data_IF_430003752738
#
_entry.id   IF_430003752738
#
_cell.length_a   1.000
_cell.length_b   1.000
_cell.length_c   1.000
_cell.angle_alpha   90.00
_cell.angle_beta   90.00
_cell.angle_gamma   90.00
#
_symmetry.space_group_name_H-M   'P 1'
#
loop_
_entity.id
_entity.type
_entity.pdbx_description
1 polymer ?
#
# COMPACT_ATOMS: atom_id res chain seq x y z
N UNK A 1 -4.92 -43.59 39.28
CA UNK A 1 -4.26 -44.56 38.66
C UNK A 1 -3.20 -43.90 37.68
N UNK A 2 -1.70 -43.52 38.55
CA UNK A 2 -0.96 -42.36 38.06
C UNK A 2 -0.41 -41.91 36.42
N UNK A 3 0.14 -41.85 35.46
CA UNK A 3 0.34 -41.20 34.65
C UNK A 3 1.85 -40.82 34.87
N UNK A 4 2.95 -41.42 34.31
CA UNK A 4 4.37 -40.85 34.46
C UNK A 4 4.23 -40.05 33.05
N UNK A 5 5.03 -38.33 34.00
CA UNK A 5 5.47 -37.58 32.54
C UNK A 5 7.06 -38.16 32.63
N UNK A 6 7.86 -38.54 31.27
CA UNK A 6 9.10 -38.44 31.36
C UNK A 6 9.53 -36.63 30.38
N UNK A 7 10.18 -35.95 31.28
CA UNK A 7 10.59 -34.69 31.43
C UNK A 7 12.10 -34.93 29.77
N UNK A 8 12.47 -34.48 29.11
CA UNK A 8 13.25 -34.31 28.28
C UNK A 8 14.00 -33.25 28.76
N UNK A 9 15.35 -33.62 29.61
CA UNK A 9 16.19 -32.55 29.24
C UNK A 9 16.81 -32.34 28.78
N UNK A 10 17.46 -31.20 27.29
CA UNK A 10 18.50 -31.15 26.70
C UNK A 10 19.43 -29.93 27.08
N UNK A 11 20.72 -30.67 27.68
CA UNK A 11 21.50 -29.50 28.09
C UNK A 11 22.68 -29.00 26.97
N UNK A 12 22.18 -27.72 26.58
CA UNK A 12 23.08 -26.85 25.56
C UNK A 12 24.86 -26.79 26.78
N UNK A 13 25.60 -27.13 26.14
CA UNK A 13 26.93 -26.89 26.50
C UNK A 13 27.68 -25.70 25.65
N UNK A 14 27.47 -24.28 26.55
CA UNK A 14 28.18 -23.54 26.10
C UNK A 14 30.06 -23.46 26.41
N UNK A 15 31.11 -23.44 25.41
CA UNK A 15 31.99 -23.45 25.07
C UNK A 15 32.06 -22.01 25.41
N UNK A 16 32.52 -21.08 26.59
CA UNK A 16 33.63 -20.02 26.87
C UNK A 16 34.88 -20.76 27.33
N UNK A 17 35.72 -20.71 26.28
CA UNK A 17 37.43 -20.43 27.44
C UNK A 17 38.14 -19.47 26.56
N UNK A 18 39.00 -18.72 27.64
CA UNK A 18 39.92 -17.54 26.77
C UNK A 18 41.20 -17.82 27.09
N UNK A 19 41.61 -16.79 26.89
CA UNK A 19 43.61 -16.49 26.70
C UNK A 19 44.40 -17.65 28.09
N UNK A 20 44.90 -18.35 27.68
CA UNK A 20 46.69 -17.99 28.28
C UNK A 20 47.70 -17.69 27.11
N UNK A 21 48.70 -17.27 28.13
CA UNK A 21 49.80 -16.54 27.70
C UNK A 21 50.63 -17.07 28.36
N UNK A 22 52.05 -17.73 27.54
CA UNK A 22 53.51 -18.45 27.65
C UNK A 22 54.55 -17.67 27.11
N UNK A 23 55.53 -17.28 27.44
CA UNK A 23 56.82 -16.60 26.93
C UNK A 23 58.24 -17.14 26.74
N UNK A 24 58.38 -17.34 25.20
CA UNK A 24 59.94 -17.33 24.95
C UNK A 24 61.14 -18.12 25.67
N UNK A 25 62.16 -18.52 24.90
CA UNK A 25 62.79 -17.82 23.10
C UNK A 25 63.58 -18.75 22.62
N UNK A 26 63.41 -18.65 21.39
CA UNK A 26 65.01 -18.90 20.31
C UNK A 26 64.58 -18.84 18.83
N UNK A 27 64.54 -18.26 18.65
CA UNK A 27 66.08 -17.09 17.37
C UNK A 27 65.14 -18.26 15.98
N UNK A 28 64.92 -17.56 15.30
CA UNK A 28 65.43 -16.89 13.66
C UNK A 28 64.39 -16.64 12.82
N UNK A 29 64.35 -15.70 12.34
CA UNK A 29 64.52 -14.79 10.69
C UNK A 29 63.46 -15.32 9.76
N UNK A 30 62.58 -14.43 9.07
CA UNK A 30 62.21 -14.18 7.82
C UNK A 30 60.29 -14.46 8.60
N UNK A 31 59.62 -13.92 8.07
CA UNK A 31 59.15 -13.00 7.27
C UNK A 31 57.98 -12.20 8.42
N UNK A 32 58.85 -10.48 7.09
CA UNK A 32 57.62 -9.33 7.11
C UNK A 32 56.28 -9.93 6.71
N UNK A 33 55.28 -10.71 7.22
CA UNK A 33 53.49 -10.45 6.64
C UNK A 33 53.40 -9.48 7.03
N UNK A 34 53.73 -8.24 6.18
CA UNK A 34 52.62 -7.01 5.77
C UNK A 34 51.26 -7.38 5.61
N UNK A 35 50.03 -6.89 6.47
CA UNK A 35 49.05 -7.00 6.11
C UNK A 35 48.61 -6.49 4.74
N UNK A 36 47.94 -7.40 3.84
CA UNK A 36 48.18 -7.51 2.36
C UNK A 36 48.12 -6.40 1.79
N UNK A 37 48.54 -5.13 1.12
CA UNK A 37 48.59 -4.17 1.04
C UNK A 37 48.02 -3.85 -0.29
N UNK A 38 46.97 -4.95 -1.20
CA UNK A 38 46.12 -5.19 -1.91
C UNK A 38 44.71 -4.90 -1.37
N UNK A 39 44.77 -5.28 -0.32
CA UNK A 39 42.96 -4.42 0.43
C UNK A 39 42.65 -2.81 0.78
N UNK A 40 43.85 -2.63 0.27
CA UNK A 40 43.73 -0.67 0.42
C UNK A 40 43.54 -0.18 -0.18
N UNK A 41 43.96 -0.18 -1.61
CA UNK A 41 44.24 -0.18 -3.03
C UNK A 41 43.33 0.79 -3.91
N UNK A 42 41.94 -0.27 -3.83
CA UNK A 42 40.72 -0.26 -4.32
C UNK A 42 39.62 -0.55 -3.74
N UNK A 43 38.85 0.12 -3.18
CA UNK A 43 37.74 -0.16 -2.29
C UNK A 43 36.40 0.34 -3.11
N UNK A 44 34.90 -0.85 -2.70
CA UNK A 44 33.77 -0.07 -3.59
C UNK A 44 32.91 -0.52 -1.74
N UNK A 45 32.12 0.23 -1.70
CA UNK A 45 30.78 0.58 -0.65
C UNK A 45 29.80 0.53 -1.97
N UNK A 46 28.73 -0.76 -1.22
CA UNK A 46 27.60 -0.04 -1.71
C UNK A 46 26.27 0.23 -0.45
N UNK A 47 25.64 1.04 -0.76
CA UNK A 47 24.51 1.57 0.59
C UNK A 47 23.27 2.01 -0.07
N UNK A 48 22.62 1.73 0.88
CA UNK A 48 20.98 2.17 -0.12
C UNK A 48 19.80 0.76 0.72
N UNK A 49 18.24 0.88 0.61
CA UNK A 49 17.46 0.40 0.51
C UNK A 49 17.27 -1.00 -0.20
N UNK A 50 17.63 -1.84 0.64
CA UNK A 50 17.49 -3.20 -0.15
C UNK A 50 16.44 -3.79 -0.02
N UNK A 51 15.28 -3.23 0.10
CA UNK A 51 13.43 -3.99 -0.08
C UNK A 51 13.02 -2.71 -0.46
N UNK A 52 12.49 -2.96 -2.02
CA UNK A 52 11.30 -1.91 -2.25
C UNK A 52 9.82 -2.43 -2.64
N UNK A 53 9.36 -1.85 -3.32
CA UNK A 53 8.01 -2.13 -3.70
C UNK A 53 8.69 -2.00 -5.15
N UNK A 54 7.51 -2.81 -6.00
CA UNK A 54 7.66 -3.15 -7.35
C UNK A 54 7.17 -1.63 -7.82
N UNK A 55 6.36 -0.65 -7.48
CA UNK A 55 6.18 0.78 -8.07
C UNK A 55 7.11 1.96 -7.09
N UNK A 56 8.32 1.17 -6.22
CA UNK A 56 8.85 2.36 -6.37
C UNK A 56 10.44 2.89 -6.79
N UNK A 57 10.96 4.02 -6.90
CA UNK A 57 12.12 3.91 -7.29
C UNK A 57 12.97 3.65 -6.60
N UNK A 58 13.73 2.72 -6.49
CA UNK A 58 15.07 1.77 -6.90
C UNK A 58 16.24 3.21 -6.39
N UNK A 59 16.99 3.05 -5.83
CA UNK A 59 18.27 4.11 -5.66
C UNK A 59 19.44 3.27 -4.77
N UNK A 60 20.28 2.67 -5.21
CA UNK A 60 21.66 2.20 -4.45
C UNK A 60 22.63 3.63 -4.77
N UNK A 61 23.64 3.98 -3.66
CA UNK A 61 24.75 4.75 -3.91
C UNK A 61 26.30 3.80 -3.92
N UNK A 62 27.13 4.07 -4.53
CA UNK A 62 28.55 3.52 -4.46
C UNK A 62 29.60 4.43 -3.89
N UNK A 63 30.10 4.14 -3.33
CA UNK A 63 31.55 4.71 -2.82
C UNK A 63 32.88 4.21 -3.40
N UNK A 64 33.41 4.63 -4.05
CA UNK A 64 35.03 4.33 -4.18
C UNK A 64 35.75 5.14 -3.11
N UNK A 65 36.83 4.05 -2.64
CA UNK A 65 37.64 4.20 -1.73
C UNK A 65 39.42 3.45 -1.64
N UNK A 66 40.21 4.72 -1.51
CA UNK A 66 41.47 3.84 -1.73
C UNK A 66 42.59 4.96 -3.24
N UNK A 67 43.12 4.48 -2.90
CA UNK A 67 44.72 5.72 -3.83
C UNK A 67 44.09 5.33 -5.24
N UNK A 68 43.45 4.65 -5.52
CA UNK A 68 43.37 3.94 -7.08
C UNK A 68 41.85 4.80 -7.55
N UNK A 69 41.21 5.31 -6.42
CA UNK A 69 40.21 5.34 -6.80
C UNK A 69 39.13 6.56 -7.25
N UNK A 70 40.18 7.87 -7.93
CA UNK A 70 40.24 8.67 -9.05
C UNK A 70 40.43 7.99 -10.25
N UNK A 71 41.01 7.39 -10.30
CA UNK A 71 41.55 6.52 -11.71
C UNK A 71 40.69 5.64 -12.18
N UNK A 72 39.22 5.37 -11.67
CA UNK A 72 38.87 3.27 -11.13
C UNK A 72 37.25 4.06 -12.49
N UNK A 73 37.84 3.35 -13.47
CA UNK A 73 36.23 2.80 -14.88
C UNK A 73 35.52 2.02 -13.22
N UNK A 74 34.01 2.16 -13.53
CA UNK A 74 33.22 2.03 -12.92
C UNK A 74 31.92 1.13 -13.83
N UNK A 75 32.02 -0.38 -13.77
CA UNK A 75 30.71 -1.32 -14.44
C UNK A 75 29.95 -1.79 -13.48
N UNK A 76 28.97 -2.30 -13.99
CA UNK A 76 27.59 -2.72 -13.51
C UNK A 76 26.93 -3.45 -14.31
N UNK A 77 26.87 -4.73 -12.98
CA UNK A 77 25.85 -6.13 -13.80
C UNK A 77 25.19 -6.49 -13.17
N UNK A 78 23.89 -6.61 -13.46
CA UNK A 78 22.55 -7.10 -12.97
C UNK A 78 21.15 -6.04 -13.51
N UNK A 79 20.14 -6.07 -13.06
CA UNK A 79 18.69 -6.37 -14.09
C UNK A 79 18.98 -5.23 -15.45
N UNK A 80 18.59 -5.44 -16.01
CA UNK A 80 18.18 -3.93 -17.37
C UNK A 80 17.34 -2.40 -16.81
N UNK A 81 16.55 -2.91 -15.70
CA UNK A 81 15.62 -1.94 -15.38
C UNK A 81 16.42 -1.06 -14.28
N UNK A 82 17.83 -1.56 -14.02
CA UNK A 82 18.26 -0.64 -13.59
C UNK A 82 19.55 0.03 -14.42
N UNK A 83 19.99 1.79 -13.89
CA UNK A 83 21.24 2.22 -14.97
C UNK A 83 21.87 2.96 -13.53
N UNK A 84 23.46 2.21 -14.41
CA UNK A 84 24.47 3.12 -13.56
C UNK A 84 24.69 4.36 -13.69
N UNK A 85 24.66 5.32 -13.43
CA UNK A 85 24.95 6.94 -13.59
C UNK A 85 26.27 7.00 -12.74
N UNK A 86 27.24 7.08 -13.21
CA UNK A 86 29.02 7.02 -12.88
C UNK A 86 29.36 8.56 -12.30
N UNK A 87 28.61 9.86 -12.82
CA UNK A 87 28.97 10.91 -12.02
C UNK A 87 28.02 11.51 -10.86
N UNK A 88 26.79 10.99 -10.35
CA UNK A 88 26.02 10.85 -9.36
C UNK A 88 26.48 9.48 -8.48
N UNK A 89 27.08 8.68 -8.77
CA UNK A 89 27.56 7.40 -8.55
C UNK A 89 26.66 6.54 -7.53
N UNK A 90 25.62 6.44 -8.79
CA UNK A 90 24.54 5.71 -8.48
C UNK A 90 23.99 4.46 -9.18
N UNK A 91 22.95 3.62 -8.53
CA UNK A 91 22.50 2.68 -9.62
C UNK A 91 20.69 2.63 -9.26
N UNK A 92 20.16 3.43 -9.89
CA UNK A 92 18.90 3.81 -10.44
C UNK A 92 17.66 3.22 -11.14
N UNK A 93 16.45 3.17 -10.94
CA UNK A 93 15.90 3.07 -12.10
C UNK A 93 13.90 2.97 -11.35
N UNK A 94 12.76 3.24 -12.20
CA UNK A 94 11.41 3.73 -11.85
C UNK A 94 10.97 2.16 -11.63
N UNK A 95 10.17 2.01 -11.09
CA UNK A 95 9.56 0.58 -11.45
C UNK A 95 9.88 -1.22 -11.59
N UNK A 96 10.93 -1.25 -10.78
CA UNK A 96 11.17 -2.27 -10.69
C UNK A 96 10.53 -3.66 -10.59
N UNK A 97 10.48 -4.42 -11.38
CA UNK A 97 9.12 -5.68 -11.21
C UNK A 97 9.72 -6.87 -10.41
N UNK A 98 8.62 -6.99 -9.59
CA UNK A 98 8.17 -7.80 -8.58
C UNK A 98 9.26 -8.59 -8.85
N UNK A 99 10.86 -9.16 -7.74
CA UNK A 99 11.68 -10.16 -7.82
C UNK A 99 12.77 -10.29 -7.00
N UNK A 100 13.70 -10.79 -6.79
CA UNK A 100 15.08 -11.09 -6.45
C UNK A 100 16.15 -10.47 -7.66
N UNK A 101 17.08 -9.55 -6.97
CA UNK A 101 17.93 -9.23 -8.08
C UNK A 101 19.35 -9.16 -7.22
N UNK A 102 20.46 -9.57 -8.14
CA UNK A 102 21.65 -9.53 -7.73
C UNK A 102 22.39 -8.39 -8.20
N UNK A 103 23.02 -7.34 -7.36
CA UNK A 103 23.47 -5.87 -7.91
C UNK A 103 24.85 -6.17 -7.62
N UNK A 104 25.66 -6.63 -8.70
CA UNK A 104 27.44 -6.16 -8.68
C UNK A 104 27.74 -4.97 -9.11
N UNK A 105 28.67 -4.08 -8.76
CA UNK A 105 29.07 -3.04 -8.91
C UNK A 105 30.85 -3.51 -9.23
N UNK A 106 31.41 -2.94 -10.12
CA UNK A 106 32.92 -3.20 -10.09
C UNK A 106 33.63 -2.56 -10.73
N UNK A 107 34.57 -1.71 -9.77
CA UNK A 107 35.79 -0.53 -9.87
C UNK A 107 37.17 -1.33 -10.45
N UNK A 108 37.56 -1.21 -11.44
CA UNK A 108 38.70 -1.51 -11.85
C UNK A 108 39.69 -0.23 -12.45
N UNK A 109 40.66 -0.24 -11.56
CA UNK A 109 41.81 0.69 -11.93
C UNK A 109 43.05 0.35 -12.28
N UNK A 110 44.44 0.44 -13.40
CA UNK A 110 45.10 -0.32 -13.98
C UNK A 110 44.66 -2.13 -13.60
N UNK A 111 45.67 -2.96 -12.93
CA UNK A 111 44.97 -4.47 -12.85
C UNK A 111 44.44 -4.85 -11.19
N UNK A 112 44.17 -3.58 -10.67
CA UNK A 112 43.44 -3.93 -9.21
C UNK A 112 41.91 -3.83 -9.73
N UNK A 113 41.32 -4.56 -9.70
CA UNK A 113 39.58 -4.75 -9.63
C UNK A 113 39.43 -4.97 -7.97
N UNK A 114 38.16 -3.96 -7.83
CA UNK A 114 37.36 -4.09 -6.39
C UNK A 114 35.95 -4.40 -6.95
N UNK A 115 35.42 -5.25 -6.27
CA UNK A 115 33.78 -5.54 -6.47
C UNK A 115 32.83 -5.58 -5.40
N UNK A 116 31.63 -5.34 -5.32
CA UNK A 116 30.67 -5.69 -4.19
C UNK A 116 29.48 -5.67 -4.62
N UNK A 117 28.69 -6.86 -4.59
CA UNK A 117 27.96 -7.62 -4.49
C UNK A 117 26.63 -6.98 -3.15
N UNK A 118 25.18 -6.61 -4.04
CA UNK A 118 24.02 -6.55 -2.47
C UNK A 118 23.10 -7.34 -3.59
N UNK A 119 22.17 -7.57 -2.86
CA UNK A 119 21.08 -7.81 -3.53
C UNK A 119 19.80 -6.98 -3.39
N UNK A 120 19.04 -6.64 -4.12
CA UNK A 120 17.79 -5.96 -4.51
C UNK A 120 16.40 -6.50 -4.30
N UNK A 121 15.41 -6.39 -3.22
CA UNK A 121 14.34 -7.20 -3.55
C UNK A 121 13.49 -6.18 -3.98
N UNK A 122 12.66 -6.29 -5.07
CA UNK A 122 11.51 -5.70 -5.52
C UNK A 122 10.15 -6.49 -5.30
N UNK A 123 9.36 -6.13 -4.69
CA UNK A 123 8.06 -6.60 -3.81
C UNK A 123 6.72 -6.51 -4.50
N UNK A 124 5.57 -6.75 -4.99
CA UNK A 124 4.54 -7.08 -5.31
C UNK A 124 3.47 -6.85 -4.26
N UNK A 125 4.10 -5.79 -3.86
CA UNK A 125 3.34 -5.21 -2.39
C UNK A 125 1.96 -4.40 -2.77
N UNK A 126 1.60 -4.55 -3.84
CA UNK A 126 -0.40 -4.05 -4.51
C UNK A 126 -0.95 -3.42 -3.59
N UNK A 127 -0.33 -2.06 -3.20
CA UNK A 127 -1.00 -1.30 -2.20
C UNK A 127 -1.30 -0.12 -2.38
N UNK A 128 -1.88 1.04 -2.40
CA UNK A 128 -2.49 2.07 -2.98
C UNK A 128 -3.86 1.82 -4.02
N UNK A 129 -3.38 3.40 -4.57
CA UNK A 129 -4.49 3.86 -5.54
C UNK A 129 -3.85 3.79 -6.94
N UNK A 130 -4.87 2.82 -8.44
CA UNK A 130 -4.14 3.07 -9.46
C UNK A 130 -5.50 3.47 -10.39
N UNK A 131 -4.98 4.42 -11.39
CA UNK A 131 -5.78 5.26 -12.37
C UNK A 131 -5.56 4.26 -13.57
N UNK A 132 -6.52 3.77 -14.75
CA UNK A 132 -6.24 3.16 -15.80
C UNK A 132 -6.41 4.00 -16.69
N UNK A 133 -4.77 3.74 -17.43
CA UNK A 133 -4.71 4.42 -18.77
C UNK A 133 -5.91 3.89 -19.67
N UNK A 134 -6.42 5.16 -20.57
CA UNK A 134 -7.63 4.26 -21.63
C UNK A 134 -8.56 5.77 -21.90
N UNK A 135 -9.31 4.89 -22.43
CA UNK A 135 -10.95 5.48 -22.29
C UNK A 135 -11.80 5.39 -21.89
N UNK A 136 -12.03 4.33 -20.78
CA UNK A 136 -12.54 4.12 -19.71
C UNK A 136 -11.73 4.25 -18.80
N UNK A 137 -12.13 4.97 -17.91
CA UNK A 137 -12.28 5.39 -16.23
C UNK A 137 -12.35 4.37 -15.61
N UNK A 138 -11.01 3.38 -15.23
CA UNK A 138 -11.23 2.59 -13.88
C UNK A 138 -10.25 2.88 -12.98
N UNK A 139 -10.84 3.17 -11.92
CA UNK A 139 -9.94 3.47 -10.08
C UNK A 139 -9.53 2.13 -9.34
N UNK A 140 -8.85 1.57 -9.36
CA UNK A 140 -8.57 0.19 -8.33
C UNK A 140 -7.79 0.87 -7.16
N UNK A 141 -8.28 0.60 -6.33
CA UNK A 141 -7.85 0.14 -4.57
C UNK A 141 -7.39 -0.49 -4.15
N UNK A 142 -6.23 -1.17 -3.15
CA UNK A 142 -6.06 -1.96 -3.20
C UNK A 142 -5.23 -1.98 -1.65
N UNK A 143 -5.47 -2.58 -0.43
CA UNK A 143 -5.46 -3.44 0.96
C UNK A 143 -4.86 -4.56 0.97
N UNK A 144 -3.65 -4.39 1.78
CA UNK A 144 -3.25 -5.73 2.76
C UNK A 144 -4.16 -6.43 3.91
N UNK A 145 -4.35 -7.64 4.64
CA UNK A 145 -4.37 -8.20 5.57
C UNK A 145 -3.83 -8.87 6.16
N UNK A 146 -3.02 -9.58 5.31
CA UNK A 146 -1.85 -10.04 6.31
C UNK A 146 -0.52 -10.80 5.39
N UNK A 147 0.42 -10.83 5.85
CA UNK A 147 2.12 -11.33 5.40
C UNK A 147 2.23 -12.48 5.87
N UNK A 148 2.86 -14.04 5.10
CA UNK A 148 3.60 -14.84 5.92
C UNK A 148 5.02 -14.61 5.52
N UNK A 149 5.47 -14.28 6.51
CA UNK A 149 7.39 -14.53 6.39
C UNK A 149 7.89 -15.28 6.22
N UNK A 150 9.11 -15.56 5.21
CA UNK A 150 10.08 -16.86 5.57
C UNK A 150 10.56 -16.42 6.05
N UNK A 151 12.13 -17.40 6.50
CA UNK A 151 13.53 -17.50 7.18
C UNK A 151 13.96 -16.34 6.95
N UNK A 152 13.97 -15.74 5.71
CA UNK A 152 14.75 -14.56 5.15
C UNK A 152 14.41 -13.45 5.42
N UNK A 153 12.97 -13.16 5.70
CA UNK A 153 12.45 -11.86 5.99
C UNK A 153 11.72 -11.67 4.53
N UNK A 154 11.29 -12.53 3.59
CA UNK A 154 10.87 -12.57 2.21
C UNK A 154 8.91 -12.81 2.72
N UNK A 155 8.26 -12.12 1.82
CA UNK A 155 6.82 -12.48 2.38
C UNK A 155 6.34 -13.40 1.24
N UNK A 156 6.35 -14.38 1.74
CA UNK A 156 5.86 -15.69 0.87
C UNK A 156 4.48 -15.81 0.42
N UNK A 157 3.39 -15.45 0.88
CA UNK A 157 2.16 -15.05 0.45
C UNK A 157 1.71 -13.57 1.49
N UNK A 158 0.60 -13.21 0.51
CA UNK A 158 -0.09 -11.87 1.11
C UNK A 158 -1.80 -12.36 0.70
N UNK A 159 -2.68 -11.85 1.44
CA UNK A 159 -4.11 -11.65 1.41
C UNK A 159 -4.48 -10.09 1.14
N UNK A 160 -5.38 -9.53 -0.04
CA UNK A 160 -5.71 -8.37 -0.12
C UNK A 160 -7.17 -8.04 -0.06
N UNK A 161 -7.77 -7.08 -0.30
CA UNK A 161 -8.91 -7.05 -1.10
C UNK A 161 -8.81 -5.51 -1.51
N UNK A 162 -9.27 -5.66 -2.98
CA UNK A 162 -9.61 -4.80 -4.15
C UNK A 162 -10.79 -4.73 -4.28
N UNK A 163 -10.94 -3.09 -4.45
CA UNK A 163 -12.21 -2.26 -5.05
C UNK A 163 -11.64 -1.72 -6.39
N UNK A 164 -12.83 -1.94 -7.61
CA UNK A 164 -12.71 -1.00 -8.74
C UNK A 164 -14.04 -0.62 -9.49
N UNK A 165 -14.03 0.17 -10.44
CA UNK A 165 -15.11 0.95 -10.60
C UNK A 165 -14.83 1.44 -11.95
N UNK A 166 -15.56 1.52 -12.59
CA UNK A 166 -15.55 2.22 -13.64
C UNK A 166 -16.60 3.36 -14.12
N UNK A 167 -16.54 4.43 -14.50
CA UNK A 167 -17.25 5.40 -15.02
C UNK A 167 -17.53 5.80 -16.68
N UNK A 168 -18.88 6.08 -16.61
CA UNK A 168 -19.37 6.49 -18.14
C UNK A 168 -18.56 7.82 -18.21
N UNK A 169 -18.32 8.13 -19.91
CA UNK A 169 -17.43 9.41 -19.73
C UNK A 169 -18.15 10.93 -19.19
N UNK A 170 -16.71 11.65 -19.31
CA UNK A 170 -16.40 12.47 -18.59
C UNK A 170 -17.50 14.29 -17.87
N UNK A 171 -18.60 13.53 -18.66
CA UNK A 171 -20.01 14.82 -18.47
C UNK A 171 -20.78 14.58 -17.06
N UNK A 172 -20.35 12.83 -17.05
CA UNK A 172 -22.17 12.29 -15.83
C UNK A 172 -20.84 12.07 -13.93
N UNK A 173 -20.03 11.58 -14.73
CA UNK A 173 -19.09 11.11 -13.61
C UNK A 173 -19.91 9.92 -12.93
N UNK A 174 -20.71 9.43 -13.42
CA UNK A 174 -21.92 8.04 -13.06
C UNK A 174 -20.78 6.88 -12.84
N UNK A 175 -20.85 6.17 -12.05
CA UNK A 175 -20.37 4.32 -11.76
C UNK A 175 -20.97 3.75 -12.60
N UNK A 176 -21.16 3.32 -13.73
CA UNK A 176 -21.52 2.29 -14.16
C UNK A 176 -21.44 0.69 -13.76
N UNK A 177 -20.16 0.61 -13.15
CA UNK A 177 -20.08 -0.60 -12.55
C UNK A 177 -19.24 -0.47 -11.16
N UNK A 178 -19.54 -0.96 -10.01
CA UNK A 178 -18.31 -0.79 -9.03
C UNK A 178 -18.20 -2.95 -8.34
N UNK A 179 -16.91 -2.72 -7.94
CA UNK A 179 -16.54 -4.76 -8.02
C UNK A 179 -15.47 -4.26 -6.65
N UNK A 180 -15.70 -5.63 -5.97
CA UNK A 180 -15.17 -5.81 -4.83
C UNK A 180 -14.48 -7.20 -4.96
N UNK A 181 -12.73 -7.48 -4.45
CA UNK A 181 -12.64 -8.55 -4.80
C UNK A 181 -11.52 -8.85 -3.30
N UNK A 182 -11.10 -10.20 -3.02
CA UNK A 182 -10.62 -10.40 -2.16
C UNK A 182 -9.09 -11.38 -3.08
N UNK A 183 -7.86 -11.03 -2.83
CA UNK A 183 -7.10 -11.87 -3.70
C UNK A 183 -5.88 -12.19 -2.67
N UNK A 184 -4.84 -13.27 -3.34
CA UNK A 184 -3.94 -13.91 -2.69
C UNK A 184 -2.68 -13.54 -3.66
N UNK A 185 -1.47 -12.73 -3.54
CA UNK A 185 -0.55 -12.43 -3.87
C UNK A 185 0.54 -13.58 -3.62
N UNK A 186 1.32 -13.95 -4.69
CA UNK A 186 2.53 -15.13 -4.46
C UNK A 186 3.11 -14.72 -6.25
N UNK A 187 4.61 -14.00 -5.70
CA UNK A 187 5.30 -13.54 -6.61
C UNK A 187 5.02 -12.25 -7.26
N UNK A 188 5.23 -12.09 -8.41
CA UNK A 188 4.21 -11.27 -9.32
C UNK A 188 2.76 -11.52 -9.72
N UNK A 189 2.12 -12.30 -9.65
CA UNK A 189 0.69 -12.77 -9.70
C UNK A 189 0.00 -12.49 -8.47
N UNK A 190 -1.51 -11.96 -8.53
CA UNK A 190 -2.63 -11.94 -7.43
C UNK A 190 -3.35 -12.70 -8.07
N UNK A 191 -3.90 -13.91 -7.14
CA UNK A 191 -5.28 -14.13 -8.35
C UNK A 191 -6.20 -14.31 -7.10
N UNK A 192 -7.30 -14.55 -7.53
CA UNK A 192 -8.68 -14.46 -6.35
C UNK A 192 -10.24 -14.50 -6.91
N UNK A 193 -10.68 -13.95 -6.23
CA UNK A 193 -12.81 -13.70 -6.99
C UNK A 193 -13.30 -12.74 -6.05
N UNK A 194 -14.10 -12.63 -6.71
CA UNK A 194 -15.37 -11.17 -6.55
C UNK A 194 -16.26 -11.01 -6.43
N UNK A 195 -16.79 -10.23 -6.83
CA UNK A 195 -18.16 -9.86 -7.39
C UNK A 195 -18.26 -7.78 -7.54
N UNK A 196 -19.13 -7.85 -8.91
CA UNK A 196 -19.56 -6.48 -9.14
C UNK A 196 -21.13 -6.08 -9.41
N UNK A 197 -21.45 -5.24 -8.69
CA UNK A 197 -22.54 -4.51 -8.96
C UNK A 197 -22.81 -3.49 -9.58
N UNK A 198 -23.66 -3.72 -10.70
CA UNK A 198 -23.59 -2.39 -12.31
C UNK A 198 -25.09 -2.26 -12.10
N UNK A 199 -25.40 -1.28 -12.95
CA UNK A 199 -26.82 -1.10 -13.24
C UNK A 199 -27.28 -1.61 -14.60
N UNK A 200 -28.27 -2.36 -15.08
CA UNK A 200 -28.91 -2.88 -16.34
C UNK A 200 -30.16 -2.58 -16.40
N UNK A 201 -30.70 -1.94 -17.50
CA UNK A 201 -32.18 -1.97 -17.89
C UNK A 201 -33.03 -1.03 -16.53
N UNK A 202 -32.22 -0.42 -15.66
CA UNK A 202 -32.86 0.63 -14.59
C UNK A 202 -33.30 -0.50 -13.29
N UNK A 203 -32.69 -1.42 -13.47
CA UNK A 203 -32.38 -2.26 -12.40
C UNK A 203 -30.97 -2.94 -11.98
N UNK A 204 -30.73 -3.32 -10.22
CA UNK A 204 -29.41 -3.15 -9.79
C UNK A 204 -29.16 -4.95 -10.42
N UNK A 205 -28.46 -5.43 -10.59
CA UNK A 205 -27.48 -6.40 -10.75
C UNK A 205 -26.27 -6.57 -10.11
N UNK A 206 -26.00 -8.10 -9.79
CA UNK A 206 -24.82 -8.64 -9.39
C UNK A 206 -24.71 -9.60 -9.83
N UNK A 207 -23.24 -9.74 -10.44
CA UNK A 207 -22.49 -10.96 -10.82
C UNK A 207 -21.24 -11.13 -9.97
N UNK A 208 -21.15 -12.82 -10.23
CA UNK A 208 -19.74 -13.37 -9.42
C UNK A 208 -18.28 -13.02 -10.32
N UNK A 209 -17.12 -13.29 -10.02
CA UNK A 209 -16.72 -13.25 -10.09
C UNK A 209 -15.17 -14.34 -9.86
N UNK A 210 -14.96 -15.64 -10.99
CA UNK A 210 -14.60 -16.77 -10.60
C UNK A 210 -13.15 -16.49 -11.29
N UNK A 211 -12.46 -15.88 -12.15
CA UNK A 211 -11.02 -15.96 -12.40
C UNK A 211 -10.53 -14.24 -12.37
N UNK A 212 -10.76 -13.49 -11.16
CA UNK A 212 -10.04 -12.24 -11.04
C UNK A 212 -8.29 -12.24 -10.81
N UNK A 213 -7.45 -11.73 -11.79
CA UNK A 213 -6.32 -12.02 -11.83
C UNK A 213 -5.48 -10.43 -11.67
N UNK A 214 -4.21 -10.07 -11.15
CA UNK A 214 -3.46 -8.90 -11.04
C UNK A 214 -1.95 -9.49 -11.10
N UNK A 215 -1.36 -8.63 -12.20
CA UNK A 215 -0.42 -9.11 -12.40
C UNK A 215 0.93 -7.72 -12.95
N UNK A 216 1.59 -7.43 -11.87
CA UNK A 216 2.85 -6.59 -13.07
C UNK A 216 3.40 -6.98 -14.55
N UNK A 217 2.86 -5.94 -15.75
CA UNK A 217 3.37 -5.85 -16.62
C UNK A 217 5.25 -5.83 -16.96
N UNK A 218 5.78 -6.34 -18.08
CA UNK A 218 7.15 -5.98 -18.55
C UNK A 218 7.58 -4.57 -18.32
N UNK A 219 5.94 -3.88 -18.62
CA UNK A 219 6.51 -1.87 -18.41
C UNK A 219 6.76 -1.29 -16.90
N UNK A 220 6.23 -2.28 -15.93
CA UNK A 220 5.77 -2.13 -14.48
C UNK A 220 4.82 -1.64 -14.43
N UNK A 221 3.21 -1.64 -15.46
CA UNK A 221 2.47 -1.13 -15.76
C UNK A 221 1.49 -2.38 -14.69
N UNK A 222 0.06 -1.84 -14.62
CA UNK A 222 -0.62 -3.09 -13.52
C UNK A 222 -1.19 -3.30 -14.35
N UNK A 223 -1.70 -5.01 -14.09
CA UNK A 223 -2.81 -5.50 -15.18
C UNK A 223 -4.14 -6.11 -14.51
N UNK A 224 -5.19 -5.76 -14.49
CA UNK A 224 -6.43 -6.36 -14.02
C UNK A 224 -7.43 -7.02 -14.84
N UNK A 225 -7.52 -8.27 -14.74
CA UNK A 225 -8.13 -9.07 -15.96
C UNK A 225 -9.70 -10.16 -14.72
N UNK A 226 -10.63 -10.10 -14.93
CA UNK A 226 -11.48 -10.79 -14.90
C UNK A 226 -12.54 -11.06 -15.82
N UNK A 227 -13.08 -11.99 -15.09
CA UNK A 227 -14.52 -12.68 -16.40
C UNK A 227 -15.96 -12.99 -14.93
N UNK A 228 -16.68 -13.28 -15.71
CA UNK A 228 -17.85 -13.45 -14.80
C UNK A 228 -18.55 -14.72 -14.75
N UNK A 229 -18.47 -15.38 -13.27
CA UNK A 229 -18.93 -16.53 -13.90
C UNK A 229 -20.07 -17.36 -14.41
N UNK A 230 -19.76 -18.13 -15.18
CA UNK A 230 -20.82 -18.88 -16.28
C UNK A 230 -21.11 -17.70 -17.19
N UNK A 231 -20.15 -16.50 -17.46
CA UNK A 231 -19.92 -15.43 -18.73
C UNK A 231 -19.08 -15.74 -19.67
N UNK A 232 -19.06 -15.51 -20.52
CA UNK A 232 -17.80 -15.43 -22.10
C UNK A 232 -17.37 -14.17 -21.81
N UNK A 233 -17.90 -13.21 -20.89
CA UNK A 233 -17.03 -12.02 -20.52
C UNK A 233 -16.12 -11.80 -19.88
N UNK A 234 -15.00 -11.00 -20.68
CA UNK A 234 -14.05 -10.71 -20.44
C UNK A 234 -13.24 -9.43 -19.81
N UNK A 235 -12.61 -8.75 -18.60
CA UNK A 235 -12.65 -7.62 -18.43
C UNK A 235 -10.95 -7.09 -18.96
N UNK A 236 -10.38 -6.65 -19.14
CA UNK A 236 -9.11 -6.30 -18.98
C UNK A 236 -8.61 -4.84 -18.69
N UNK A 237 -8.09 -4.34 -18.28
CA UNK A 237 -7.40 -2.64 -16.95
C UNK A 237 -6.02 -2.66 -17.25
N UNK A 238 -5.66 -1.91 -17.95
CA UNK A 238 -4.05 -1.76 -17.68
C UNK A 238 -4.03 -0.51 -16.34
N UNK A 239 -3.30 -0.11 -15.84
CA UNK A 239 -3.14 0.75 -14.81
C UNK A 239 -1.87 1.35 -15.18
N UNK A 240 -1.32 2.79 -15.44
CA UNK A 240 0.18 3.18 -15.86
C UNK A 240 0.26 3.95 -14.04
N UNK A 241 0.69 3.13 -12.91
CA UNK A 241 1.33 4.00 -12.11
C UNK A 241 0.32 4.15 -11.12
N UNK A 242 0.84 4.71 -10.17
CA UNK A 242 -0.07 5.13 -8.51
C UNK A 242 -0.44 6.94 -9.19
N UNK A 243 -1.69 6.69 -8.81
CA UNK A 243 -2.31 8.11 -9.30
C UNK A 243 -1.91 8.92 -8.64
N UNK A 244 -1.36 10.09 -8.27
CA UNK A 244 -0.93 11.38 -7.81
C UNK A 244 -1.19 11.71 -6.48
N UNK A 245 -1.87 10.65 -5.20
CA UNK A 245 -2.44 10.85 -3.76
C UNK A 245 -0.94 10.18 -3.30
N UNK A 246 0.18 10.57 -3.18
CA UNK A 246 0.87 10.53 -2.07
C UNK A 246 0.22 11.08 -1.05
N UNK A 247 -0.39 10.55 0.07
CA UNK A 247 -0.71 10.73 1.38
C UNK A 247 0.15 10.58 2.01
N UNK A 248 0.78 11.92 3.28
CA UNK A 248 1.54 11.89 4.25
C UNK A 248 0.86 10.58 4.74
N UNK A 249 1.64 9.07 5.07
CA UNK A 249 1.41 8.64 6.49
C UNK A 249 1.17 9.11 7.70
N UNK A 250 1.57 10.52 8.24
CA UNK A 250 1.34 10.90 9.19
C UNK A 250 0.64 11.80 9.08
N UNK A 251 -0.45 11.98 7.95
CA UNK A 251 -1.75 12.74 7.87
C UNK A 251 -2.90 12.36 8.69
N UNK A 252 -3.05 13.55 9.57
CA UNK A 252 -4.35 13.41 10.74
C UNK A 252 -5.49 13.30 10.00
N UNK A 253 -5.91 12.50 9.37
CA UNK A 253 -7.77 11.93 9.48
C UNK A 253 -8.76 12.18 10.16
N UNK A 254 -8.10 12.77 11.70
CA UNK A 254 -9.60 13.04 12.57
C UNK A 254 -9.88 14.41 11.94
N UNK A 255 -11.16 14.43 12.34
CA UNK A 255 -12.08 15.50 12.30
C UNK A 255 -13.54 15.34 12.04
N UNK A 256 -14.66 15.99 11.60
CA UNK A 256 -15.92 16.11 11.10
C UNK A 256 -15.92 15.46 9.56
N UNK A 257 -16.97 15.13 8.92
CA UNK A 257 -17.26 14.69 7.37
C UNK A 257 -18.12 15.34 7.08
N UNK A 258 -18.52 15.72 5.90
CA UNK A 258 -19.97 15.45 5.51
C UNK A 258 -19.99 15.10 4.10
N UNK A 259 -21.21 14.18 4.25
CA UNK A 259 -21.50 13.51 2.75
C UNK A 259 -21.30 14.67 1.65
N UNK A 260 -20.80 13.76 0.65
CA UNK A 260 -20.52 14.95 -0.75
C UNK A 260 -21.71 14.15 -2.15
N UNK A 261 -22.25 12.65 -0.88
CA UNK A 261 -23.02 12.20 -2.07
C UNK A 261 -25.17 13.09 -1.94
N UNK A 262 -25.29 13.09 -0.55
CA UNK A 262 -26.46 13.46 -0.28
C UNK A 262 -26.26 14.56 0.63
N UNK A 263 -27.32 15.71 0.48
CA UNK A 263 -27.56 16.56 1.49
C UNK A 263 -27.97 16.68 2.98
N UNK A 264 -27.83 16.95 3.75
CA UNK A 264 -28.05 16.25 5.02
C UNK A 264 -28.07 15.03 5.59
N UNK A 265 -26.65 13.89 5.13
CA UNK A 265 -26.62 12.76 5.76
C UNK A 265 -25.83 13.17 7.43
N UNK A 266 -25.73 12.49 7.86
CA UNK A 266 -25.16 12.30 9.37
C UNK A 266 -24.00 12.87 8.70
N UNK A 267 -23.40 13.50 10.04
CA UNK A 267 -21.82 14.01 10.04
C UNK A 267 -20.91 12.21 10.42
N UNK A 268 -19.98 12.14 9.62
CA UNK A 268 -19.11 11.17 10.18
C UNK A 268 -18.15 11.52 10.72
N UNK A 269 -18.05 11.36 11.82
CA UNK A 269 -16.78 11.46 13.21
C UNK A 269 -15.51 10.93 13.16
N UNK A 270 -14.18 11.11 13.13
CA UNK A 270 -13.30 10.44 12.86
C UNK A 270 -12.46 10.53 14.25
N UNK A 271 -12.33 10.20 15.46
CA UNK A 271 -11.37 10.15 16.25
C UNK A 271 -10.95 9.11 16.51
N UNK A 272 -8.67 9.17 17.26
CA UNK A 272 -8.80 8.27 18.21
C UNK A 272 -8.77 6.56 17.26
N UNK A 273 -9.04 6.39 15.64
CA UNK A 273 -8.96 5.31 14.31
C UNK A 273 -10.23 4.87 15.01
N UNK A 274 -11.36 5.36 15.45
CA UNK A 274 -12.65 5.03 15.27
C UNK A 274 -13.28 6.10 14.68
N UNK A 275 -14.35 5.51 13.83
CA UNK A 275 -15.62 5.80 13.33
C UNK A 275 -16.96 5.62 13.76
N UNK A 276 -16.97 7.23 13.99
CA UNK A 276 -18.71 7.41 14.89
C UNK A 276 -19.58 8.15 13.77
N UNK A 277 -20.99 8.37 14.29
CA UNK A 277 -21.52 9.18 13.55
C UNK A 277 -22.40 10.51 14.44
N UNK A 278 -22.61 11.64 13.72
CA UNK A 278 -23.14 12.38 14.66
C UNK A 278 -24.31 13.20 14.09
N UNK A 279 -25.43 13.15 14.15
CA UNK A 279 -27.16 13.67 13.57
C UNK A 279 -26.48 14.77 12.80
N UNK A 280 -27.29 14.66 11.56
CA UNK A 280 -26.91 15.79 10.59
C UNK A 280 -27.99 17.21 11.49
N UNK A 281 -27.30 18.30 11.30
CA UNK A 281 -28.02 19.63 11.28
C UNK A 281 -29.48 19.44 11.98
N UNK A 282 -30.55 19.72 12.67
CA UNK A 282 -31.47 19.80 12.51
C UNK A 282 -32.34 18.22 11.94
N UNK A 283 -31.52 16.89 12.20
CA UNK A 283 -31.76 16.14 11.88
C UNK A 283 -32.37 15.41 13.52
N UNK A 284 -33.64 14.64 13.28
CA UNK A 284 -34.47 13.87 14.58
C UNK A 284 -34.00 12.58 14.88
N UNK A 285 -33.67 11.97 13.42
CA UNK A 285 -33.15 10.49 13.03
C UNK A 285 -32.06 10.22 12.17
N UNK A 286 -30.93 9.98 12.39
CA UNK A 286 -29.49 9.02 11.64
C UNK A 286 -30.50 8.72 10.27
N UNK A 287 -30.18 9.60 9.45
CA UNK A 287 -30.29 9.11 7.70
C UNK A 287 -29.16 8.41 6.94
N UNK A 288 -28.19 7.99 7.55
CA UNK A 288 -27.02 7.04 7.29
C UNK A 288 -25.73 7.02 7.92
N UNK A 289 -25.99 6.76 9.01
CA UNK A 289 -25.15 6.28 10.60
C UNK A 289 -23.75 5.24 9.95
N UNK A 290 -22.88 5.88 10.18
CA UNK A 290 -21.59 5.08 9.89
C UNK A 290 -20.62 5.09 11.16
N UNK A 291 -20.42 3.52 11.38
CA UNK A 291 -19.54 3.26 12.57
C UNK A 291 -18.53 2.39 12.19
N UNK A 292 -17.42 2.31 12.42
CA UNK A 292 -16.33 1.26 12.67
C UNK A 292 -14.87 1.40 13.07
N UNK A 293 -13.79 0.89 12.66
CA UNK A 293 -12.60 0.85 13.62
C UNK A 293 -11.77 1.05 12.72
N UNK A 294 -10.64 2.17 12.35
CA UNK A 294 -9.76 2.12 11.27
C UNK A 294 -8.79 1.08 11.67
N UNK A 295 -7.84 0.57 10.89
CA UNK A 295 -6.83 -0.53 10.91
C UNK A 295 -5.46 0.32 10.01
N UNK A 296 -4.80 1.17 11.24
CA UNK A 296 -3.99 1.79 9.93
C UNK A 296 -2.84 1.17 10.33
N UNK A 297 -2.08 1.41 8.64
CA UNK A 297 -0.96 0.52 8.40
C UNK A 297 0.76 0.37 9.35
N UNK A 298 0.98 -0.80 9.60
CA UNK A 298 1.91 -1.33 10.56
C UNK A 298 3.02 -1.56 9.53
N UNK A 299 4.13 -0.15 10.32
CA UNK A 299 5.42 0.00 9.51
C UNK A 299 6.44 -1.10 9.64
N UNK A 300 5.91 -1.99 10.30
CA UNK A 300 6.60 -3.04 10.74
C UNK A 300 6.96 -4.42 9.92
N UNK A 301 5.76 -4.16 8.55
CA UNK A 301 6.13 -5.13 8.34
C UNK A 301 6.37 -5.13 6.64
N UNK A 302 6.85 -3.91 6.80
CA UNK A 302 7.44 -2.82 4.96
C UNK A 302 8.29 -2.20 5.53
N UNK A 303 9.70 -2.32 5.15
CA UNK A 303 10.62 -1.01 5.39
C UNK A 303 10.65 0.07 4.28
N UNK A 304 9.91 -0.24 3.07
CA UNK A 304 9.42 0.59 2.39
C UNK A 304 8.72 1.63 3.21
N UNK A 305 9.55 2.73 2.81
CA UNK A 305 9.42 4.04 3.26
C UNK A 305 7.57 4.85 2.94
N UNK A 306 6.94 4.52 2.06
CA UNK A 306 6.15 5.03 1.21
C UNK A 306 5.19 4.00 0.89
N UNK A 307 4.56 3.12 2.15
CA UNK A 307 3.18 3.22 1.74
C UNK A 307 2.12 4.30 1.40
N UNK A 308 1.95 4.50 0.53
CA UNK A 308 1.22 6.13 0.02
C UNK A 308 -0.02 6.83 1.30
N UNK A 309 -0.02 6.67 2.48
CA UNK A 309 -0.83 6.64 2.77
C UNK A 309 -2.40 6.79 3.08
N UNK A 310 -2.82 6.38 1.99
CA UNK A 310 -4.10 6.65 0.90
C UNK A 310 -5.29 5.62 1.29
N UNK A 311 -4.69 4.65 2.10
CA UNK A 311 -5.61 3.45 2.02
C UNK A 311 -5.12 2.86 3.27
N UNK A 312 -6.60 3.01 4.19
CA UNK A 312 -7.15 2.69 5.63
C UNK A 312 -8.04 1.58 5.80
N UNK A 313 -7.87 -0.04 5.94
CA UNK A 313 -8.47 -0.82 6.40
C UNK A 313 -9.38 -0.16 7.55
N UNK A 314 -10.80 -0.82 7.31
CA UNK A 314 -12.30 -0.83 7.93
C UNK A 314 -12.06 -2.18 8.55
N UNK A 315 -12.50 -1.99 9.92
CA UNK A 315 -13.12 -3.30 10.50
C UNK A 315 -14.19 -3.05 11.33
N UNK A 316 -15.14 -4.19 11.41
CA UNK A 316 -16.42 -4.09 11.88
C UNK A 316 -17.51 -2.60 11.59
N UNK A 317 -17.36 -2.81 10.23
CA UNK A 317 -18.19 -1.22 9.62
C UNK A 317 -19.60 -1.41 9.73
N UNK A 318 -19.91 -0.76 10.46
CA UNK A 318 -21.64 -0.74 10.04
C UNK A 318 -22.00 0.41 9.63
N UNK A 319 -22.83 0.13 8.51
CA UNK A 319 -23.75 1.35 7.58
C UNK A 319 -25.19 1.31 8.05
N UNK A 320 -25.91 1.93 8.95
CA UNK A 320 -27.57 1.76 9.03
C UNK A 320 -28.22 3.31 8.27
N UNK A 321 -29.13 2.63 7.83
CA UNK A 321 -30.27 3.53 7.09
C UNK A 321 -29.40 4.65 6.10
N UNK A 322 -28.84 3.70 5.13
CA UNK A 322 -28.32 4.51 4.12
C UNK A 322 -28.95 4.30 2.25
N UNK A 323 -30.38 4.38 2.37
CA UNK A 323 -30.28 4.40 1.20
C UNK A 323 -29.91 5.67 -0.52
N UNK A 324 -29.11 4.66 -1.56
CA UNK A 324 -28.95 5.91 -1.94
C UNK A 324 -29.48 5.91 -3.72
N UNK A 325 -30.44 4.95 -3.59
CA UNK A 325 -31.26 4.99 -4.89
C UNK A 325 -31.57 5.92 -5.88
N UNK A 326 -31.94 7.26 -5.31
CA UNK A 326 -32.45 8.05 -5.73
C UNK A 326 -31.69 9.64 -5.84
N UNK A 327 -30.32 8.88 -5.83
CA UNK A 327 -28.94 10.16 -6.06
C UNK A 327 -28.73 10.22 -7.76
N UNK A 328 -29.09 11.71 -8.25
CA UNK A 328 -28.86 11.88 -9.38
C UNK A 328 -27.11 12.57 -9.15
N UNK A 329 -26.50 12.06 -10.96
CA UNK A 329 -24.89 12.72 -10.65
C UNK A 329 -24.10 12.53 -9.78
N UNK A 330 -22.58 11.74 -10.23
CA UNK A 330 -21.21 11.84 -9.37
C UNK A 330 -21.64 10.84 -7.99
N UNK A 331 -22.68 9.99 -8.38
CA UNK A 331 -22.77 9.72 -6.89
C UNK A 331 -23.83 8.15 -6.84
N UNK A 332 -23.03 6.86 -7.07
CA UNK A 332 -23.63 5.42 -7.40
C UNK A 332 -22.78 4.69 -6.40
N UNK A 333 -23.39 4.61 -5.48
CA UNK A 333 -23.63 3.52 -4.77
C UNK A 333 -25.03 2.80 -5.39
N UNK A 334 -25.22 2.06 -6.32
CA UNK A 334 -25.79 1.30 -6.96
C UNK A 334 -26.99 0.92 -6.04
N UNK A 335 -28.01 1.68 -5.37
CA UNK A 335 -28.61 0.85 -4.33
C UNK A 335 -28.15 1.12 -3.20
N UNK A 336 -28.77 0.31 -1.55
CA UNK A 336 -28.94 0.28 -0.05
C UNK A 336 -27.47 -0.05 0.08
N UNK A 337 -26.90 0.67 0.83
CA UNK A 337 -25.52 0.50 0.89
C UNK A 337 -25.74 0.16 3.17
N UNK A 338 -26.78 0.17 3.61
CA UNK A 338 -26.92 -0.18 4.89
C UNK A 338 -26.33 -1.57 5.41
N UNK A 339 -25.98 -2.18 6.35
CA UNK A 339 -25.57 -3.46 6.82
C UNK A 339 -24.56 -3.45 7.95
N UNK A 340 -24.30 -4.43 8.03
CA UNK A 340 -23.91 -4.71 10.07
C UNK A 340 -22.49 -5.70 9.55
N UNK A 341 -21.71 -5.75 10.40
CA UNK A 341 -20.58 -6.29 10.09
C UNK A 341 -19.70 -6.97 8.85
N UNK A 342 -19.44 -5.78 8.10
CA UNK A 342 -19.27 -5.30 7.22
C UNK A 342 -17.49 -4.82 6.72
N UNK A 343 -16.64 -5.38 5.91
CA UNK A 343 -15.23 -5.42 5.90
C UNK A 343 -15.25 -3.99 4.62
N UNK A 344 -14.04 -2.91 4.65
CA UNK A 344 -14.23 -1.79 4.03
C UNK A 344 -12.93 -1.10 4.00
N UNK A 345 -12.73 0.01 3.32
CA UNK A 345 -11.49 0.48 3.38
C UNK A 345 -11.91 2.06 3.29
N UNK A 346 -11.37 3.40 3.73
CA UNK A 346 -11.09 4.33 3.37
C UNK A 346 -9.56 4.74 2.44
N UNK A 347 -10.41 5.61 1.69
CA UNK A 347 -9.12 5.68 -0.05
C UNK A 347 -9.23 7.36 0.63
N UNK A 348 -7.81 7.87 1.22
CA UNK A 348 -8.02 9.80 1.35
C UNK A 348 -7.33 10.26 0.47
N UNK A 349 -7.99 11.20 0.44
CA UNK A 349 -7.49 12.41 -1.00
C UNK A 349 -6.83 13.70 0.19
N UNK A 350 -5.64 14.16 -0.03
CA UNK A 350 -5.51 15.18 -0.18
C UNK A 350 -5.33 16.09 -1.36
N UNK A 351 -5.78 17.70 -1.08
CA UNK A 351 -5.76 18.16 -1.76
C UNK A 351 -5.13 19.80 -1.57
N UNK A 352 -4.10 19.90 -2.49
CA UNK A 352 -3.93 21.52 -1.92
C UNK A 352 -2.70 21.78 -1.10
N UNK A 353 -1.63 22.18 -1.34
CA UNK A 353 -0.53 22.51 -0.16
C UNK A 353 -1.00 23.48 0.57
N UNK A 354 -1.78 24.14 0.42
CA UNK A 354 -2.41 25.37 1.53
C UNK A 354 -3.86 25.43 2.17
N UNK A 355 -4.78 23.88 1.86
CA UNK A 355 -5.90 24.24 2.39
C UNK A 355 -6.70 23.12 2.96
N UNK A 356 -6.29 22.76 3.81
CA UNK A 356 -6.03 21.10 4.69
C UNK A 356 -7.44 20.47 4.46
N UNK A 357 -7.90 19.82 3.08
CA UNK A 357 -8.96 19.56 2.85
C UNK A 357 -8.95 18.42 2.05
N UNK A 358 -9.24 17.34 3.55
CA UNK A 358 -9.28 16.01 3.12
C UNK A 358 -10.30 15.95 2.68
N UNK A 359 -10.58 14.48 1.87
CA UNK A 359 -11.59 13.83 1.41
C UNK A 359 -11.51 12.21 1.60
N UNK A 360 -12.11 11.73 1.95
CA UNK A 360 -12.58 10.09 1.25
C UNK A 360 -13.47 9.57 0.84
N UNK A 361 -13.03 8.62 0.27
CA UNK A 361 -14.24 7.77 -0.63
C UNK A 361 -13.73 5.86 0.62
N UNK A 362 -14.89 6.04 1.07
CA UNK A 362 -15.30 4.92 1.75
C UNK A 362 -16.19 3.80 0.73
N UNK A 363 -15.08 2.45 1.07
CA UNK A 363 -15.31 1.27 0.00
C UNK A 363 -16.30 0.65 1.28
N UNK A 364 -17.21 -0.12 1.09
CA UNK A 364 -18.01 -1.09 1.89
C UNK A 364 -18.48 -2.52 0.99
N UNK A 365 -17.49 -3.71 1.86
CA UNK A 365 -18.31 -4.92 0.97
C UNK A 365 -18.77 -5.82 2.18
N UNK A 366 -19.89 -6.48 1.41
CA UNK A 366 -20.68 -7.41 2.47
C UNK A 366 -20.66 -8.97 2.09
N UNK A 367 -20.81 -9.21 1.00
CA UNK A 367 -20.40 -10.51 0.11
C UNK A 367 -22.06 -10.83 -1.39
N UNK A 368 -21.54 -11.35 -2.19
CA UNK A 368 -22.35 -11.55 -3.35
C UNK A 368 -23.76 -11.72 -3.26
N UNK A 369 -24.21 -12.80 -2.17
CA UNK A 369 -25.22 -13.55 -1.47
C UNK A 369 -26.34 -12.03 -1.16
N UNK A 370 -26.23 -10.63 -0.79
CA UNK A 370 -26.90 -9.62 -0.83
C UNK A 370 -26.82 -8.66 -2.21
N UNK A 371 -28.49 -8.40 -2.31
CA UNK A 371 -28.51 -7.51 -3.42
C UNK A 371 -27.70 -6.04 -3.45
N UNK A 372 -26.91 -5.84 -2.70
CA UNK A 372 -26.22 -4.50 -2.58
C UNK A 372 -24.53 -5.41 -1.65
N UNK A 373 -23.95 -5.71 -2.61
CA UNK A 373 -22.79 -6.18 -1.88
C UNK A 373 -21.56 -5.45 -1.93
N UNK A 374 -21.82 -4.43 -2.30
CA UNK A 374 -20.51 -3.57 -2.70
C UNK A 374 -20.89 -2.01 -2.73
N UNK A 375 -20.35 -0.94 -1.93
CA UNK A 375 -20.80 0.21 -1.78
C UNK A 375 -19.69 1.12 -1.63
N UNK A 376 -20.37 2.10 -2.22
CA UNK A 376 -18.83 3.70 -2.12
C UNK A 376 -20.02 5.11 -1.98
N UNK A 377 -19.36 5.44 -0.67
CA UNK A 377 -19.55 6.42 0.07
C UNK A 377 -18.53 7.82 -0.05
N UNK A 378 -18.74 8.92 -0.25
CA UNK A 378 -17.76 10.00 -0.57
C UNK A 378 -17.73 10.86 0.74
N UNK A 379 -16.71 11.52 1.16
CA UNK A 379 -17.21 12.32 2.25
C UNK A 379 -15.77 13.66 2.44
N UNK A 380 -16.41 14.47 2.48
CA UNK A 380 -15.58 16.07 2.98
C UNK A 380 -15.33 16.56 4.15
N UNK A 381 -13.97 16.59 4.41
CA UNK A 381 -13.52 17.03 5.80
C UNK A 381 -14.43 18.18 6.04
N UNK A 382 -15.13 18.93 6.93
CA UNK A 382 -15.87 20.34 7.09
C UNK A 382 -14.99 20.67 8.29
N UNK A 383 -14.79 20.08 9.51
CA UNK A 383 -14.28 20.52 10.77
C UNK A 383 -12.81 19.68 10.85
N UNK A 384 -11.95 20.48 11.85
CA UNK A 384 -10.65 19.73 12.01
C UNK A 384 -9.97 20.63 13.25
N UNK A 385 -9.81 19.66 14.68
CA UNK A 385 -9.71 20.37 15.64
C UNK A 385 -9.95 21.52 16.26
N UNK A 386 -11.70 21.30 16.03
CA UNK A 386 -12.73 22.19 16.37
C UNK A 386 -12.73 23.62 15.42
N UNK A 387 -12.29 23.35 14.41
CA UNK A 387 -12.10 24.65 13.57
C UNK A 387 -12.82 24.35 12.58
N UNK A 388 -13.81 25.33 11.73
CA UNK A 388 -14.20 24.60 10.03
C UNK A 388 -12.93 25.20 9.36
N UNK A 389 -13.21 23.47 8.36
CA UNK A 389 -12.24 24.22 7.24
C UNK A 389 -12.53 24.75 6.06
N UNK A 390 -11.59 25.37 4.94
CA UNK A 390 -12.47 26.52 3.53
C UNK A 390 -13.87 25.93 3.01
N UNK A 391 -14.27 24.53 2.71
CA UNK A 391 -14.72 24.34 2.54
C UNK A 391 -16.39 24.26 3.60
N UNK A 392 -16.02 24.10 4.43
CA UNK A 392 -17.47 24.30 5.57
C UNK A 392 -18.13 25.27 5.54
N UNK A 393 -18.08 26.42 4.58
CA UNK A 393 -19.05 27.83 4.60
C UNK A 393 -20.14 27.00 3.39
N UNK A 394 -19.43 26.31 2.73
CA UNK A 394 -20.23 26.01 1.50
C UNK A 394 -21.39 24.95 1.80
N UNK A 395 -21.15 24.51 2.68
CA UNK A 395 -22.15 23.94 3.71
C UNK A 395 -23.01 24.10 5.35
N UNK A 396 -22.54 25.30 5.23
CA UNK A 396 -23.42 25.61 6.18
C UNK A 396 -23.09 25.23 7.73
N UNK A 397 -21.75 25.11 7.97
CA UNK A 397 -21.08 24.81 8.86
C UNK A 397 -19.57 25.69 9.44
N UNK A 398 -20.68 26.17 10.49
CA UNK A 398 -19.84 27.24 11.92
C UNK A 398 -18.54 26.88 12.56
N UNK A 399 -18.33 27.78 13.00
CA UNK A 399 -17.08 27.72 13.99
C UNK A 399 -17.87 26.45 15.33
N UNK A 400 -18.89 27.26 16.19
CA UNK A 400 -19.37 27.16 17.16
C UNK A 400 -19.81 25.52 17.04
N UNK A 401 -20.01 24.80 15.43
CA UNK A 401 -20.74 23.43 15.39
C UNK A 401 -19.52 22.86 15.39
N UNK A 402 -18.05 22.83 14.89
CA UNK A 402 -16.98 22.47 14.98
C UNK A 402 -16.35 22.15 16.24
N UNK A 403 -16.35 23.31 17.60
CA UNK A 403 -16.36 23.24 18.42
C UNK A 403 -17.36 22.37 19.10
N UNK A 404 -18.52 22.16 18.97
CA UNK A 404 -19.24 21.14 19.62
C UNK A 404 -18.96 19.71 19.59
N UNK A 405 -18.59 19.15 18.41
CA UNK A 405 -18.56 18.11 17.87
C UNK A 405 -17.34 17.70 18.53
N UNK A 406 -16.17 18.60 18.84
CA UNK A 406 -14.80 18.03 19.57
C UNK A 406 -15.41 17.80 21.01
N UNK A 407 -16.36 18.05 21.77
CA UNK A 407 -16.75 18.44 22.75
C UNK A 407 -17.94 16.79 23.56
N UNK A 408 -18.19 16.46 22.06
CA UNK A 408 -18.99 14.97 22.43
C UNK A 408 -18.05 13.98 22.29
#
# INVERSE_FOLDING_TARGET
MGTIKRIAFTFIIANLSGCSVGKDPEDTLDSDSTPDATQSRLTIALSGNTKYRADETVTLTYALGGELASDASVTYDGTTQLVLDTNSQTISGTALAPGVYDITVSATADQTTASQTTQILSDANFGGRYTAAGDESAILTMTHSSATEGDDGYVLSRTGGLYWYTQEDNDTKYINRLCAGSISISGDTAEGEGFCKFSSDGSVEVAVISDLTVAYQETGDLALTYSYDGSSDSFEFTFSGVGEAYVNPDTDYSGAYLSMLKPNLDLVIITDQTIDNSLAINAEVAQCSLSGVLQPYSQELITATEGDGSIVPVTDLNIGNCDLTNQDGYIVAVGDASGEGQSGLLQIFESGIDDNTLRFDLYAKRGAEYPDPVSKLRYARVCFKGLPTPIASDYDITEQICEALVTQ
#
